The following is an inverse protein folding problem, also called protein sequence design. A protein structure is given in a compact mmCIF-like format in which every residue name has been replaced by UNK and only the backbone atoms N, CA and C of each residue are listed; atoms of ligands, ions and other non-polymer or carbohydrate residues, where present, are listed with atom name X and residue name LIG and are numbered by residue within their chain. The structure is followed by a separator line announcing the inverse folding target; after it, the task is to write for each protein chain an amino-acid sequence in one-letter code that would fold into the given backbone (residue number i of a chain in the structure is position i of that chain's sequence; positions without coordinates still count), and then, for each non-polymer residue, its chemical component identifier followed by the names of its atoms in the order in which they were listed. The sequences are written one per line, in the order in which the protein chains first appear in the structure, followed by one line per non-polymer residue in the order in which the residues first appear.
data_IF_900651319406
#
_entry.id   IF_900651319406
#
_cell.length_a   1.000
_cell.length_b   1.000
_cell.length_c   1.000
_cell.angle_alpha   90.00
_cell.angle_beta   90.00
_cell.angle_gamma   90.00
#
_symmetry.space_group_name_H-M   'P 1'
#
loop_
_entity.id
_entity.type
_entity.pdbx_description
1 polymer ?
#
# COMPACT_ATOMS: atom_id res chain seq x y z
N UNK A 1 11.06 11.27 45.63
CA UNK A 1 9.99 11.29 44.73
C UNK A 1 10.09 11.82 43.49
N UNK A 2 10.90 11.96 42.06
CA UNK A 2 10.84 13.00 41.41
C UNK A 2 9.56 12.59 39.96
N UNK A 3 8.81 12.98 40.28
CA UNK A 3 7.83 12.77 38.83
C UNK A 3 8.45 12.88 37.46
N UNK A 4 8.10 11.72 36.72
CA UNK A 4 8.42 11.89 35.51
C UNK A 4 7.58 12.32 34.54
N UNK A 5 7.74 14.05 34.59
CA UNK A 5 7.41 14.31 33.26
C UNK A 5 8.28 13.94 32.31
N UNK A 6 7.56 12.60 31.55
CA UNK A 6 7.01 12.37 30.26
C UNK A 6 6.16 12.93 29.70
N UNK A 7 6.58 14.44 29.15
CA UNK A 7 5.91 15.31 28.46
C UNK A 7 5.81 14.16 26.97
N UNK A 8 4.52 13.67 26.62
CA UNK A 8 4.95 13.17 25.43
C UNK A 8 5.32 13.77 24.08
N UNK A 9 6.50 13.43 23.60
CA UNK A 9 6.83 14.03 22.60
C UNK A 9 6.08 13.61 21.35
N UNK A 10 5.71 14.63 20.67
CA UNK A 10 5.40 14.19 19.46
C UNK A 10 5.35 13.09 18.85
N UNK A 11 5.04 12.45 18.44
CA UNK A 11 5.44 10.84 17.50
C UNK A 11 5.44 11.99 16.09
N UNK A 12 6.86 11.69 15.38
CA UNK A 12 7.18 12.49 14.39
C UNK A 12 6.56 11.71 13.59
N UNK A 13 5.83 10.64 13.48
CA UNK A 13 5.39 9.83 12.56
C UNK A 13 3.83 9.95 12.72
N UNK A 14 2.98 11.21 11.66
CA UNK A 14 1.83 11.18 11.14
C UNK A 14 1.17 10.36 10.62
N UNK A 15 0.18 10.21 11.38
CA UNK A 15 -0.85 8.63 11.25
C UNK A 15 -1.54 8.73 9.63
N UNK A 16 -0.59 9.23 9.18
CA UNK A 16 -1.43 9.74 7.68
C UNK A 16 -0.17 9.59 6.77
N UNK A 17 0.22 8.36 5.76
CA UNK A 17 1.14 8.10 4.61
C UNK A 17 1.31 9.46 3.95
N UNK A 18 -0.27 10.14 3.43
CA UNK A 18 -0.22 10.81 2.29
C UNK A 18 0.15 12.10 3.06
N UNK A 19 -0.03 12.45 4.04
CA UNK A 19 0.54 14.03 4.77
C UNK A 19 2.25 13.54 4.94
N UNK A 20 2.69 12.50 5.61
CA UNK A 20 4.38 12.12 5.60
C UNK A 20 5.21 12.08 4.44
N UNK A 21 4.20 11.45 3.08
CA UNK A 21 4.93 11.82 2.09
C UNK A 21 4.79 13.19 1.34
N UNK A 22 3.64 13.65 1.61
CA UNK A 22 3.45 15.65 0.97
C UNK A 22 4.96 16.40 1.96
N UNK A 23 5.45 15.72 3.18
CA UNK A 23 6.28 16.58 3.48
C UNK A 23 7.91 16.60 3.13
N UNK A 24 7.35 15.12 3.54
CA UNK A 24 9.32 14.19 3.18
C UNK A 24 9.65 14.45 1.22
N UNK A 25 8.83 14.33 0.26
CA UNK A 25 9.01 13.97 -0.96
C UNK A 25 8.04 15.28 -1.42
N UNK A 26 7.25 15.49 -1.24
CA UNK A 26 6.45 16.76 -1.95
C UNK A 26 5.42 15.93 -2.91
N UNK A 27 4.54 16.36 -3.87
CA UNK A 27 3.85 16.07 -4.74
C UNK A 27 4.27 14.91 -5.62
N UNK A 28 6.08 14.57 -5.23
CA UNK A 28 6.50 13.88 -6.51
C UNK A 28 6.36 12.26 -6.20
N UNK A 29 6.74 12.25 -4.74
CA UNK A 29 6.56 10.85 -3.82
C UNK A 29 4.88 10.38 -3.92
N UNK A 30 3.88 11.34 -3.61
CA UNK A 30 2.31 11.24 -4.00
C UNK A 30 2.27 10.85 -4.95
N UNK A 31 2.48 11.29 -5.86
CA UNK A 31 2.52 10.59 -7.26
C UNK A 31 2.86 9.34 -7.66
N UNK A 32 3.83 9.20 -6.90
CA UNK A 32 4.49 7.66 -7.13
C UNK A 32 3.87 6.90 -6.76
N UNK A 33 3.65 7.10 -5.39
CA UNK A 33 2.50 6.40 -4.35
C UNK A 33 1.30 6.21 -5.32
N UNK A 34 0.28 6.89 -5.57
CA UNK A 34 -0.12 6.63 -6.34
C UNK A 34 -0.24 5.73 -7.49
N UNK A 35 0.50 6.04 -8.24
CA UNK A 35 1.13 4.71 -9.11
C UNK A 35 0.92 3.58 -8.24
N UNK A 36 2.09 3.23 -7.69
CA UNK A 36 2.41 2.12 -6.74
C UNK A 36 0.87 1.21 -6.09
N UNK A 37 -0.02 2.08 -6.48
CA UNK A 37 -1.35 1.58 -5.94
C UNK A 37 -1.83 1.22 -7.59
N UNK A 38 -1.83 1.62 -8.68
CA UNK A 38 -2.52 1.82 -9.63
C UNK A 38 -2.19 0.64 -10.42
N UNK A 39 -0.82 0.50 -10.50
CA UNK A 39 -0.32 -0.15 -11.58
C UNK A 39 -0.53 -1.41 -11.23
N UNK A 40 -0.48 -2.19 -10.07
CA UNK A 40 -0.93 -3.64 -10.19
C UNK A 40 -2.13 -4.15 -11.30
N UNK A 41 -3.52 -3.27 -10.78
CA UNK A 41 -4.59 -3.42 -11.32
C UNK A 41 -4.27 -2.86 -13.13
N UNK A 42 -3.82 -1.75 -13.02
CA UNK A 42 -3.61 -1.65 -14.75
C UNK A 42 -2.98 -2.72 -15.17
N UNK A 43 -1.69 -3.51 -14.74
CA UNK A 43 -0.98 -4.67 -16.00
C UNK A 43 -1.91 -5.87 -15.45
N UNK A 44 -2.79 -6.25 -14.58
CA UNK A 44 -3.66 -7.57 -14.36
C UNK A 44 -4.52 -7.34 -15.55
N UNK A 45 -5.45 -5.95 -15.62
CA UNK A 45 -6.07 -5.74 -16.93
C UNK A 45 -5.54 -5.57 -18.45
N UNK A 46 -4.25 -5.24 -18.42
CA UNK A 46 -3.63 -5.16 -19.77
C UNK A 46 -3.02 -7.10 -19.89
N UNK A 47 -2.63 -7.70 -18.97
CA UNK A 47 -2.71 -9.80 -18.95
C UNK A 47 -3.66 -10.17 -19.48
N UNK A 48 -5.16 -9.37 -19.17
CA UNK A 48 -6.24 -9.99 -19.58
C UNK A 48 -6.90 -11.26 -18.33
N UNK A 49 -6.39 -11.13 -17.24
CA UNK A 49 -6.60 -11.55 -15.81
C UNK A 49 -8.39 -12.20 -15.82
N UNK A 50 -8.63 -13.10 -15.34
CA UNK A 50 -9.66 -13.34 -15.03
C UNK A 50 -10.49 -11.82 -14.01
N UNK A 51 -11.86 -11.66 -13.97
CA UNK A 51 -12.55 -10.51 -13.10
C UNK A 51 -12.36 -11.02 -11.66
N UNK A 52 -12.18 -12.22 -11.16
CA UNK A 52 -12.08 -12.25 -9.36
C UNK A 52 -10.61 -12.34 -9.71
N UNK A 53 -9.51 -12.78 -9.81
CA UNK A 53 -8.20 -12.47 -9.74
C UNK A 53 -8.22 -10.89 -9.65
N UNK A 54 -8.52 -9.79 -10.57
CA UNK A 54 -8.37 -8.63 -10.52
C UNK A 54 -9.24 -7.90 -9.61
N UNK A 55 -10.29 -8.17 -9.21
CA UNK A 55 -10.59 -7.93 -7.80
C UNK A 55 -10.11 -8.07 -6.63
N UNK A 56 -9.42 -9.09 -6.47
CA UNK A 56 -8.75 -9.14 -5.58
C UNK A 56 -7.49 -8.35 -5.32
N UNK A 57 -6.93 -8.26 -6.63
CA UNK A 57 -5.62 -7.49 -6.77
C UNK A 57 -5.99 -5.63 -6.54
N UNK A 58 -7.08 -5.60 -7.11
CA UNK A 58 -8.06 -3.89 -6.75
C UNK A 58 -8.14 -4.02 -5.71
N UNK A 59 -8.81 -5.17 -4.53
CA UNK A 59 -9.19 -5.13 -3.57
C UNK A 59 -8.02 -4.90 -2.17
N UNK A 60 -6.94 -5.57 -2.39
CA UNK A 60 -5.76 -5.27 -1.61
C UNK A 60 -5.18 -3.82 -2.15
N UNK A 61 -5.27 -3.07 -3.16
CA UNK A 61 -4.59 -1.76 -3.54
C UNK A 61 -6.00 -0.86 -2.52
N UNK A 62 -6.93 -0.60 -2.75
CA UNK A 62 -7.83 -0.49 -1.81
C UNK A 62 -7.55 -0.53 -0.88
N UNK A 63 -7.72 -2.01 0.15
CA UNK A 63 -7.19 -2.08 1.44
C UNK A 63 -6.14 -0.82 1.80
N UNK A 64 -4.75 -1.01 1.22
CA UNK A 64 -3.48 -0.16 1.30
C UNK A 64 -4.13 1.31 1.47
N UNK A 65 -4.31 1.60 0.02
CA UNK A 65 -4.97 3.14 0.49
C UNK A 65 -5.77 3.35 1.38
N UNK A 66 -6.89 3.22 1.83
CA UNK A 66 -7.95 3.26 2.85
C UNK A 66 -6.88 3.55 4.17
N UNK A 67 -6.29 2.19 4.15
CA UNK A 67 -5.64 2.05 5.90
C UNK A 67 -3.97 3.09 5.76
N UNK A 68 -3.73 3.79 4.32
CA UNK A 68 -2.74 4.76 4.13
C UNK A 68 -3.26 6.09 4.64
N UNK A 69 -4.41 6.22 5.10
CA UNK A 69 -5.65 7.32 5.33
C UNK A 69 -5.08 7.89 6.83
N UNK A 70 -5.04 6.87 7.28
CA UNK A 70 -4.86 6.48 9.12
C UNK A 70 -4.07 6.16 9.51
N UNK A 71 -2.98 5.67 8.81
CA UNK A 71 -1.78 5.67 9.55
C UNK A 71 -0.77 5.27 8.31
N UNK A 72 0.57 5.09 8.47
CA UNK A 72 1.41 5.23 7.06
C UNK A 72 2.17 4.20 7.42
N UNK A 73 1.24 2.76 6.29
CA UNK A 73 1.13 1.39 6.08
C UNK A 73 2.40 1.18 5.17
N UNK A 74 2.43 2.21 4.30
CA UNK A 74 3.76 1.50 3.68
C UNK A 74 5.43 2.35 4.10
N UNK A 75 4.95 3.37 5.27
CA UNK A 75 6.35 3.61 5.67
C UNK A 75 6.67 2.12 6.80
N UNK A 76 5.70 1.58 7.19
CA UNK A 76 5.25 0.29 7.92
C UNK A 76 5.95 -0.94 7.48
N UNK A 77 7.33 -1.74 7.86
CA UNK A 77 7.84 -3.08 6.76
C UNK A 77 7.41 -3.50 6.37
N UNK A 78 6.35 -3.75 7.52
CA UNK A 78 5.40 -5.17 7.37
C UNK A 78 4.40 -5.53 6.94
N UNK A 79 3.51 -4.03 6.77
CA UNK A 79 2.60 -3.89 6.06
C UNK A 79 2.92 -3.72 4.70
N UNK A 80 3.90 -3.00 4.24
CA UNK A 80 4.25 -2.96 3.17
C UNK A 80 4.77 -4.33 2.58
N UNK A 81 5.44 -4.90 3.22
CA UNK A 81 6.18 -6.33 2.82
C UNK A 81 4.84 -6.93 2.20
N UNK A 82 3.86 -6.81 3.27
CA UNK A 82 2.53 -8.06 2.64
C UNK A 82 2.06 -7.19 1.39
N UNK A 83 1.78 -6.03 1.16
CA UNK A 83 1.16 -5.43 0.11
C UNK A 83 2.15 -5.88 -1.03
N UNK A 84 3.76 -5.80 -1.25
CA UNK A 84 4.31 -6.26 -2.28
C UNK A 84 3.52 -7.79 -3.11
N UNK A 85 4.02 -8.77 -1.37
CA UNK A 85 3.79 -10.00 -1.73
C UNK A 85 2.78 -10.50 -2.15
N UNK A 86 1.78 -9.66 -1.71
CA UNK A 86 0.21 -10.43 -2.22
C UNK A 86 0.10 -9.75 -4.01
N UNK A 87 0.29 -8.28 -4.23
CA UNK A 87 0.43 -8.00 -5.34
C UNK A 87 1.10 -8.36 -6.37
N UNK A 88 2.33 -8.96 -6.20
CA UNK A 88 3.38 -9.91 -6.84
C UNK A 88 2.47 -11.46 -7.20
N UNK A 89 2.04 -12.14 -6.07
CA UNK A 89 1.46 -13.73 -6.32
C UNK A 89 0.62 -13.61 -6.59
N UNK A 90 -0.65 -12.46 -6.69
CA UNK A 90 -1.57 -12.56 -7.66
C UNK A 90 -1.75 -12.14 -9.01
N UNK A 91 -0.58 -11.14 -9.12
CA UNK A 91 0.20 -11.16 -10.35
C UNK A 91 0.73 -12.54 -11.44
N UNK A 92 1.25 -13.07 -10.39
CA UNK A 92 1.90 -14.44 -10.97
C UNK A 92 1.07 -15.09 -11.33
N UNK A 93 -0.27 -14.71 -11.42
CA UNK A 93 -0.85 -16.33 -11.57
C UNK A 93 -0.59 -16.74 -13.09
N UNK A 94 -0.52 -17.23 -13.84
CA UNK A 94 -0.48 -18.17 -15.00
C UNK A 94 -2.23 -18.08 -15.80
N UNK A 95 -2.58 -17.98 -16.91
CA UNK A 95 -3.73 -18.38 -17.46
C UNK A 95 -3.92 -19.73 -17.99
N UNK A 96 -2.55 -20.73 -17.84
CA UNK A 96 -2.86 -21.98 -17.77
C UNK A 96 -2.53 -23.07 -16.43
N UNK A 97 -3.02 -22.21 -15.27
CA UNK A 97 -3.10 -22.82 -14.23
C UNK A 97 -4.61 -23.25 -14.11
N UNK A 98 -5.40 -22.56 -14.86
CA UNK A 98 -7.12 -23.13 -14.08
C UNK A 98 -8.01 -23.70 -15.39
N UNK A 99 -6.76 -24.54 -16.48
CA UNK A 99 -7.73 -25.34 -17.25
C UNK A 99 -6.92 -26.98 -17.27
N UNK A 100 -6.65 -27.32 -16.17
CA UNK A 100 -6.10 -28.89 -15.70
C UNK A 100 -7.13 -29.04 -14.53
#
# INVERSE_FOLDING_TARGET
MASLKQATQPSDNPHNEYLLLAEQTGAFGLLLFVALLVMPGAEAKKRGLPADERRLIEGTALAMALGCLVNSLLFDSQQGHFFILMTSLLLATDKKRIQD
#
